data_IF_778754875837
#
_entry.id   IF_778754875837
#
_cell.length_a   1.000
_cell.length_b   1.000
_cell.length_c   1.000
_cell.angle_alpha   90.00
_cell.angle_beta   90.00
_cell.angle_gamma   90.00
#
_symmetry.space_group_name_H-M   'P 1'
#
loop_
_entity.id
_entity.type
_entity.pdbx_description
1 polymer ?
#
# COMPACT_ATOMS: atom_id res chain seq x y z
N UNK A 1 -21.60 -3.59 11.16
CA UNK A 1 -21.19 -3.02 10.00
C UNK A 1 -20.64 -2.04 10.10
N UNK A 2 -19.15 -2.37 10.16
CA UNK A 2 -17.90 -1.32 10.30
C UNK A 2 -18.41 0.13 9.26
N UNK A 3 -18.45 1.37 10.01
CA UNK A 3 -18.79 2.56 9.56
C UNK A 3 -18.37 2.74 8.35
N UNK A 4 -16.64 2.52 8.22
CA UNK A 4 -16.09 2.99 7.04
C UNK A 4 -16.51 2.33 5.76
N UNK A 5 -16.88 1.23 5.93
CA UNK A 5 -17.23 0.58 5.01
C UNK A 5 -18.71 0.51 3.85
N UNK A 6 -19.03 1.58 4.60
CA UNK A 6 -20.72 2.36 4.02
C UNK A 6 -20.18 3.52 3.23
N UNK A 7 -19.21 4.29 3.28
CA UNK A 7 -18.94 5.50 2.30
C UNK A 7 -18.92 5.29 1.38
N UNK A 8 -19.43 5.80 0.19
CA UNK A 8 -19.75 5.96 -1.19
C UNK A 8 -18.35 6.65 -1.40
N UNK A 9 -17.54 7.43 -0.54
CA UNK A 9 -15.55 7.23 -1.27
C UNK A 9 -14.90 6.34 -1.70
N UNK A 10 -15.57 4.81 -0.63
CA UNK A 10 -14.79 3.92 -0.78
C UNK A 10 -14.86 3.19 -2.15
N UNK A 11 -13.93 3.16 -2.62
CA UNK A 11 -14.17 1.64 -3.39
C UNK A 11 -13.20 0.54 -2.92
N UNK A 12 -14.01 -0.31 -2.93
CA UNK A 12 -13.41 -1.81 -2.52
C UNK A 12 -12.74 -2.42 -3.67
N UNK A 13 -11.82 -3.35 -3.76
CA UNK A 13 -11.24 -3.79 -4.42
C UNK A 13 -10.19 -5.03 -3.51
N UNK A 14 -11.14 -6.65 -4.16
CA UNK A 14 -10.96 -7.89 -3.55
C UNK A 14 -9.51 -8.30 -4.46
N UNK A 15 -8.44 -7.38 -4.63
CA UNK A 15 -6.93 -8.06 -5.50
C UNK A 15 -5.98 -7.79 -4.70
N UNK A 16 -4.90 -8.34 -5.34
CA UNK A 16 -3.54 -8.32 -5.05
C UNK A 16 -3.59 -6.90 -4.98
N UNK A 17 -2.93 -5.88 -4.30
CA UNK A 17 -2.34 -4.87 -3.79
C UNK A 17 -1.15 -4.75 -4.75
N UNK A 18 -0.23 -5.21 -5.01
CA UNK A 18 0.79 -5.16 -6.10
C UNK A 18 0.24 -4.74 -7.38
N UNK A 19 -0.69 -5.54 -7.94
CA UNK A 19 -1.52 -5.25 -8.99
C UNK A 19 -2.02 -3.98 -9.34
N UNK A 20 -2.49 -3.65 -8.14
CA UNK A 20 -3.35 -2.66 -8.22
C UNK A 20 -2.25 -1.24 -8.30
N UNK A 21 -1.39 -1.51 -7.81
CA UNK A 21 0.00 -0.28 -8.12
C UNK A 21 0.21 -0.41 -9.21
N UNK A 22 0.09 -1.45 -9.81
CA UNK A 22 1.28 -0.84 -11.31
C UNK A 22 0.03 -0.80 -12.15
N UNK A 23 -1.28 -1.22 -11.77
CA UNK A 23 -1.95 -0.31 -12.95
C UNK A 23 -2.14 1.24 -12.60
N UNK A 24 -1.81 1.69 -11.49
CA UNK A 24 -2.38 2.97 -11.18
C UNK A 24 -1.19 3.74 -11.13
N UNK A 25 -0.28 4.31 -11.91
CA UNK A 25 0.67 5.24 -12.20
C UNK A 25 0.67 6.28 -11.95
N UNK A 26 1.57 6.84 -10.79
CA UNK A 26 0.86 8.61 -10.42
C UNK A 26 -0.62 8.95 -10.24
N UNK A 27 -1.44 7.75 -9.58
CA UNK A 27 -2.64 7.81 -9.26
C UNK A 27 -2.77 8.61 -7.97
N UNK A 28 -2.07 7.91 -6.43
CA UNK A 28 -2.32 8.61 -5.68
C UNK A 28 -1.51 9.67 -4.94
N UNK A 29 -2.16 10.44 -3.91
CA UNK A 29 -1.84 11.47 -3.01
C UNK A 29 -1.11 10.83 -1.78
N UNK A 30 -1.87 9.61 -0.94
CA UNK A 30 -1.42 9.43 -0.15
C UNK A 30 -1.77 7.44 -0.23
N UNK A 31 -0.74 6.95 0.19
CA UNK A 31 -0.85 5.69 0.07
C UNK A 31 -0.37 5.10 1.22
N UNK A 32 -1.61 3.92 2.03
CA UNK A 32 -1.38 3.74 4.19
C UNK A 32 -1.10 2.35 4.02
N UNK A 33 -0.37 1.32 3.99
CA UNK A 33 0.38 0.03 4.33
C UNK A 33 0.52 -0.41 5.22
N UNK A 34 -1.00 -1.33 6.00
CA UNK A 34 -0.90 -1.76 7.03
C UNK A 34 -0.55 -3.57 6.49
N UNK A 35 0.62 -3.59 6.57
CA UNK A 35 1.11 -4.98 6.41
C UNK A 35 0.91 -6.04 7.54
N UNK A 36 0.26 -7.37 7.69
CA UNK A 36 0.12 -8.14 8.75
C UNK A 36 1.92 -8.65 8.78
N UNK A 37 2.82 -8.83 10.04
CA UNK A 37 3.80 -9.20 10.21
C UNK A 37 4.25 -10.17 9.73
N UNK A 38 5.70 -9.60 8.48
CA UNK A 38 5.92 -11.21 7.86
C UNK A 38 7.34 -11.41 8.56
N UNK A 39 6.87 -12.34 9.67
CA UNK A 39 8.04 -13.07 10.32
C UNK A 39 8.96 -13.83 9.71
N UNK A 40 10.45 -13.46 8.99
CA UNK A 40 11.07 -14.40 8.68
C UNK A 40 12.27 -13.49 7.49
N UNK A 41 13.24 -14.40 6.94
CA UNK A 41 14.74 -13.84 6.03
C UNK A 41 14.13 -13.11 4.74
N UNK A 42 12.98 -13.20 4.24
CA UNK A 42 11.95 -12.59 3.31
C UNK A 42 11.68 -11.40 3.49
N UNK A 43 11.72 -10.83 4.70
CA UNK A 43 11.17 -9.18 4.80
C UNK A 43 11.48 -8.00 4.13
N UNK A 44 13.62 -8.01 4.13
CA UNK A 44 13.81 -7.07 3.21
C UNK A 44 13.81 -7.05 1.69
N UNK A 45 14.01 -8.14 0.95
CA UNK A 45 13.73 -7.94 -0.48
C UNK A 45 12.52 -8.05 -0.83
N UNK A 46 11.48 -8.26 -0.19
CA UNK A 46 10.09 -8.05 0.05
C UNK A 46 9.60 -6.56 -0.21
N UNK A 47 9.76 -5.95 1.45
CA UNK A 47 9.77 -4.65 1.54
C UNK A 47 10.30 -3.81 0.36
N UNK A 48 11.22 -4.05 -0.04
CA UNK A 48 11.94 -3.12 -0.75
C UNK A 48 11.33 -2.95 -2.08
N UNK A 49 10.93 -4.27 -2.63
CA UNK A 49 10.07 -3.96 -3.88
C UNK A 49 8.58 -3.54 -3.46
N UNK A 50 8.07 -3.90 -2.50
CA UNK A 50 6.35 -3.10 -2.59
C UNK A 50 6.91 -1.93 -2.28
N UNK A 51 7.93 -0.89 -1.96
CA UNK A 51 8.12 0.39 -1.44
C UNK A 51 8.54 0.86 -3.55
N UNK A 52 9.56 0.36 -3.76
CA UNK A 52 9.28 0.54 -5.36
C UNK A 52 8.14 0.71 -6.19
N UNK A 53 7.61 -0.62 -5.73
CA UNK A 53 6.16 -0.14 -6.51
C UNK A 53 5.44 1.04 -6.00
N UNK A 54 4.97 1.09 -5.02
CA UNK A 54 4.42 1.97 -4.46
C UNK A 54 4.68 3.39 -4.91
N UNK A 55 6.45 3.80 -5.08
CA UNK A 55 6.69 4.57 -5.61
C UNK A 55 5.97 5.49 -6.86
N UNK A 56 6.18 4.02 -7.54
CA UNK A 56 5.31 4.32 -9.21
C UNK A 56 3.58 5.00 -8.90
N UNK A 57 3.27 4.33 -8.02
CA UNK A 57 1.51 4.76 -8.11
C UNK A 57 1.50 5.67 -7.32
N UNK A 58 2.91 6.45 -6.46
CA UNK A 58 2.50 7.55 -6.42
C UNK A 58 2.85 9.01 -7.03
N UNK A 59 2.07 10.18 -6.46
CA UNK A 59 2.31 11.18 -7.18
C UNK A 59 3.63 11.94 -6.82
N UNK A 60 4.28 13.11 -7.44
CA UNK A 60 5.42 13.60 -7.44
C UNK A 60 5.91 14.01 -5.86
N UNK A 61 4.69 14.31 -5.30
CA UNK A 61 4.51 15.19 -3.69
C UNK A 61 3.49 14.14 -2.90
N UNK A 62 3.44 13.07 -3.36
CA UNK A 62 2.64 11.91 -2.61
C UNK A 62 3.26 11.47 -1.45
N UNK A 63 2.78 10.94 -0.40
CA UNK A 63 3.26 10.40 0.94
C UNK A 63 3.31 9.00 0.51
N UNK A 64 3.92 8.31 0.91
CA UNK A 64 3.94 6.60 1.56
C UNK A 64 3.92 6.91 3.35
N UNK A 65 2.72 5.89 3.86
CA UNK A 65 2.82 5.84 5.36
C UNK A 65 2.91 3.84 5.16
N UNK A 66 3.78 3.46 5.57
CA UNK A 66 3.90 2.22 6.15
C UNK A 66 3.76 1.59 7.94
N UNK A 67 3.54 0.70 8.07
CA UNK A 67 3.62 -0.04 9.67
C UNK A 67 4.48 -0.80 8.91
N UNK A 68 5.76 -0.12 10.12
CA UNK A 68 6.98 -1.03 10.26
C UNK A 68 6.83 -0.95 11.72
N UNK A 69 7.51 -2.06 12.27
CA UNK A 69 7.53 -2.62 13.78
C UNK A 69 8.97 -1.37 14.13
N UNK A 70 9.13 -0.73 14.79
CA UNK A 70 10.47 -0.37 15.02
C UNK A 70 11.28 -1.33 15.60
N UNK A 71 12.68 -1.63 15.05
CA UNK A 71 12.86 -2.52 15.40
C UNK A 71 14.04 -2.51 17.20
#
# INVERSE_FOLDING_TARGET
MVIGYSSFKLTFHDSNGSELMKQNLDAFNLIITNFSDLIGFAESPFKVFNYQLMETALKEDGIIYCQDKCQ
#
